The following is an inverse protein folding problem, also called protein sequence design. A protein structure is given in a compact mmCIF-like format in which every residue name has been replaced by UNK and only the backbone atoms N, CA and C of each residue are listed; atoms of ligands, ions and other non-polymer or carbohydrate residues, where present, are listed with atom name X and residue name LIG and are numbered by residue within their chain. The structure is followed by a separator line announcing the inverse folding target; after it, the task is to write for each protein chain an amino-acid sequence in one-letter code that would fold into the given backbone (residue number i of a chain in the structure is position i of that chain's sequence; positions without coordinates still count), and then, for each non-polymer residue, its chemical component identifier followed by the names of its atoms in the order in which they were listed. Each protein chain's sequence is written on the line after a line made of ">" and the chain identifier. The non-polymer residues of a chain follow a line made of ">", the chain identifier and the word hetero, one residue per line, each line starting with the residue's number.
data_IF_984257572032
#
_entry.id   IF_984257572032
#
_cell.length_a   1.000
_cell.length_b   1.000
_cell.length_c   1.000
_cell.angle_alpha   90.00
_cell.angle_beta   90.00
_cell.angle_gamma   90.00
#
_symmetry.space_group_name_H-M   'P 1'
#
loop_
_entity.id
_entity.type
_entity.pdbx_description
1 polymer ?
#
# COMPACT_ATOMS: atom_id res chain seq x y z
N UNK A 1 -4.47 40.24 6.27
CA UNK A 1 -5.14 39.10 7.18
C UNK A 1 -5.34 37.76 6.30
N UNK A 2 -4.60 36.72 6.06
CA UNK A 2 -5.31 35.90 4.61
C UNK A 2 -5.92 34.54 5.40
N UNK A 3 -6.98 34.76 4.94
CA UNK A 3 -8.06 33.66 5.19
C UNK A 3 -7.65 32.50 4.70
N UNK A 4 -7.02 31.42 5.20
CA UNK A 4 -7.12 30.28 4.61
C UNK A 4 -8.47 29.75 4.19
N UNK A 5 -8.79 29.04 3.05
CA UNK A 5 -9.84 28.21 2.68
C UNK A 5 -9.73 26.34 2.98
N UNK A 6 -10.21 26.21 4.03
CA UNK A 6 -9.94 24.46 4.27
C UNK A 6 -10.64 23.61 2.87
N UNK A 7 -11.18 23.95 2.47
CA UNK A 7 -12.06 23.22 1.06
C UNK A 7 -10.67 22.39 0.39
N UNK A 8 -9.46 23.05 -0.14
CA UNK A 8 -8.74 22.48 -1.03
C UNK A 8 -7.40 21.60 -0.26
N UNK A 9 -7.90 21.58 1.04
CA UNK A 9 -6.91 20.64 1.79
C UNK A 9 -7.90 19.52 1.59
N UNK A 10 -9.23 19.55 2.21
CA UNK A 10 -10.46 18.31 1.93
C UNK A 10 -10.14 17.49 1.37
N UNK A 11 -9.89 18.17 -0.46
CA UNK A 11 -10.00 17.95 -1.32
C UNK A 11 -8.94 16.95 -1.90
N UNK A 12 -7.71 17.37 -1.06
CA UNK A 12 -6.45 16.75 -1.52
C UNK A 12 -6.12 15.57 -0.48
N UNK A 13 -6.60 15.40 0.23
CA UNK A 13 -6.96 14.64 1.30
C UNK A 13 -7.41 13.10 0.63
N UNK A 14 -8.85 13.94 0.02
CA UNK A 14 -9.78 12.65 -0.57
C UNK A 14 -8.99 11.82 -1.59
N UNK A 15 -8.81 12.84 -2.70
CA UNK A 15 -7.90 12.34 -3.92
C UNK A 15 -6.53 11.44 -3.12
N UNK A 16 -5.55 11.83 -2.06
CA UNK A 16 -4.84 11.06 -2.14
C UNK A 16 -5.43 9.82 -1.54
N UNK A 17 -6.10 9.68 -0.68
CA UNK A 17 -6.83 8.19 0.10
C UNK A 17 -7.60 7.95 -1.08
N UNK A 18 -8.15 8.17 -2.08
CA UNK A 18 -8.44 7.36 -3.26
C UNK A 18 -7.50 6.80 -4.21
N UNK A 19 -6.04 7.66 -4.25
CA UNK A 19 -4.91 6.35 -4.84
C UNK A 19 -4.39 5.79 -4.21
N UNK A 20 -4.31 6.06 -2.67
CA UNK A 20 -4.32 4.97 -1.72
C UNK A 20 -5.08 3.57 -1.48
N UNK A 21 -6.23 4.38 -1.70
CA UNK A 21 -7.10 3.01 -2.01
C UNK A 21 -7.04 1.82 -3.55
N UNK A 22 -6.76 3.02 -4.10
CA UNK A 22 -6.47 1.94 -6.17
C UNK A 22 -5.26 1.45 -5.66
N UNK A 23 -4.01 1.90 -5.44
CA UNK A 23 -3.00 1.04 -5.24
C UNK A 23 -2.72 0.09 -4.58
N UNK A 24 -3.46 0.17 -3.21
CA UNK A 24 -3.85 -1.24 -2.41
C UNK A 24 -4.61 -2.17 -3.30
N UNK A 25 -5.50 -1.88 -3.62
CA UNK A 25 -6.15 -2.83 -4.63
C UNK A 25 -5.20 -3.53 -5.80
N UNK A 26 -4.59 -2.53 -6.98
CA UNK A 26 -3.50 -3.44 -7.06
C UNK A 26 -1.94 -3.94 -7.15
N UNK A 27 -1.55 -3.26 -5.33
CA UNK A 27 -0.80 -4.50 -4.81
C UNK A 27 -1.48 -6.07 -4.34
N UNK A 28 -2.70 -5.54 -3.88
CA UNK A 28 -3.21 -7.21 -3.35
C UNK A 28 -3.40 -7.55 -4.86
N UNK A 29 -4.04 -7.27 -5.68
CA UNK A 29 -3.94 -8.33 -7.03
C UNK A 29 -2.94 -8.60 -7.48
N UNK A 30 -1.60 -7.89 -7.70
CA UNK A 30 -0.26 -8.52 -8.07
C UNK A 30 0.41 -9.77 -7.25
N UNK A 31 0.47 -8.72 -5.63
CA UNK A 31 0.88 -9.60 -4.84
C UNK A 31 0.21 -11.49 -4.70
N UNK A 32 -0.88 -11.17 -4.54
CA UNK A 32 -1.93 -12.39 -4.62
C UNK A 32 -1.89 -13.57 -6.05
N UNK A 33 -1.84 -12.64 -6.78
CA UNK A 33 -1.17 -13.65 -8.06
C UNK A 33 -0.19 -14.30 -7.98
N UNK A 34 1.42 -13.62 -7.41
CA UNK A 34 2.01 -14.19 -7.87
C UNK A 34 2.49 -15.32 -6.71
N UNK A 35 1.73 -15.13 -5.82
CA UNK A 35 1.43 -16.20 -4.59
C UNK A 35 0.72 -17.21 -4.93
N UNK A 36 -0.10 -17.12 -5.36
CA UNK A 36 -1.04 -18.19 -5.87
C UNK A 36 -0.06 -19.03 -7.14
N UNK A 37 -0.26 -18.31 -8.30
CA UNK A 37 1.29 -18.94 -9.31
C UNK A 37 2.04 -20.02 -8.23
N UNK A 38 2.33 -18.84 -7.44
CA UNK A 38 4.20 -20.15 -6.69
C UNK A 38 3.32 -21.77 -6.13
N UNK A 39 1.82 -21.17 -5.20
CA UNK A 39 1.49 -21.94 -4.97
C UNK A 39 1.05 -23.70 -5.49
N UNK A 40 0.47 -23.22 -6.58
CA UNK A 40 0.40 -23.86 -8.06
C UNK A 40 1.19 -24.82 -8.31
N UNK A 41 2.41 -24.05 -8.98
CA UNK A 41 3.58 -24.42 -9.65
C UNK A 41 5.11 -24.88 -8.76
N UNK A 42 5.05 -24.49 -8.16
CA UNK A 42 6.05 -25.12 -6.94
C UNK A 42 7.01 -26.43 -7.29
N UNK A 43 5.61 -27.49 -7.13
CA UNK A 43 6.22 -28.75 -6.79
C UNK A 43 5.88 -29.57 -7.99
N UNK A 44 5.51 -29.00 -9.11
CA UNK A 44 5.14 -29.38 -10.44
C UNK A 44 5.83 -28.58 -11.46
N UNK A 45 6.26 -27.69 -11.51
CA UNK A 45 7.15 -26.92 -12.29
C UNK A 45 8.63 -26.99 -12.22
N UNK A 46 9.28 -27.70 -13.35
CA UNK A 46 10.91 -27.71 -13.18
C UNK A 46 12.07 -26.89 -12.88
N UNK A 47 11.32 -25.40 -13.05
CA UNK A 47 11.71 -24.21 -13.40
C UNK A 47 11.52 -23.83 -11.40
N UNK A 48 10.81 -24.43 -10.95
CA UNK A 48 10.84 -23.89 -8.93
C UNK A 48 11.79 -24.79 -8.62
N UNK A 49 11.93 -26.21 -9.60
CA UNK A 49 12.77 -27.59 -8.16
C UNK A 49 13.59 -27.07 -7.58
N UNK A 50 14.68 -26.12 -8.38
CA UNK A 50 15.93 -26.07 -7.98
C UNK A 50 15.95 -25.79 -6.53
N UNK A 51 14.79 -25.00 -5.85
CA UNK A 51 14.69 -24.53 -4.45
C UNK A 51 14.40 -25.65 -3.77
N UNK A 52 15.29 -25.13 -2.92
CA UNK A 52 15.21 -25.74 -1.63
C UNK A 52 14.31 -25.10 -0.93
N UNK A 53 13.68 -26.05 0.00
CA UNK A 53 12.09 -25.82 0.48
C UNK A 53 12.95 -24.58 1.89
N UNK A 54 14.02 -25.34 2.79
CA UNK A 54 14.23 -23.86 3.63
C UNK A 54 15.08 -23.19 3.04
N UNK A 55 15.37 -22.64 1.90
CA UNK A 55 16.48 -21.49 1.48
C UNK A 55 14.90 -20.48 0.05
N UNK A 56 13.88 -20.95 0.83
CA UNK A 56 12.96 -20.17 -0.16
C UNK A 56 11.79 -19.48 0.83
N UNK A 57 11.69 -17.98 0.96
CA UNK A 57 10.33 -17.34 1.75
C UNK A 57 9.31 -16.47 0.65
N UNK A 58 8.60 -16.93 1.16
CA UNK A 58 7.41 -16.45 0.40
C UNK A 58 6.23 -15.32 1.93
N UNK A 59 7.53 -14.95 2.94
CA UNK A 59 6.29 -14.04 4.22
C UNK A 59 6.73 -12.63 3.61
N UNK A 60 7.87 -12.14 2.64
CA UNK A 60 7.41 -11.02 2.11
C UNK A 60 6.54 -10.67 1.01
N UNK A 61 6.08 -11.79 0.42
CA UNK A 61 5.13 -11.25 -0.51
C UNK A 61 3.60 -11.46 0.28
N UNK A 62 3.40 -12.28 1.28
CA UNK A 62 2.61 -12.43 2.73
C UNK A 62 2.01 -11.20 3.29
N UNK A 63 3.46 -10.43 3.76
CA UNK A 63 3.13 -9.04 4.27
C UNK A 63 2.88 -8.22 3.46
N UNK A 64 2.92 -8.25 2.09
CA UNK A 64 2.69 -7.50 1.29
C UNK A 64 1.07 -6.89 0.77
N UNK A 65 0.61 -8.28 0.75
CA UNK A 65 -0.93 -9.16 0.79
C UNK A 65 -1.34 -8.34 2.13
N UNK A 66 -0.88 -9.04 3.56
CA UNK A 66 -1.33 -8.21 4.81
C UNK A 66 -1.25 -6.78 4.36
N UNK A 67 -0.39 -5.82 4.34
CA UNK A 67 -0.43 -4.60 4.53
C UNK A 67 -1.60 -3.90 3.77
N UNK A 68 -2.05 -4.72 2.38
CA UNK A 68 -2.34 -4.05 1.03
C UNK A 68 -4.03 -4.22 1.65
N UNK A 69 -4.43 -5.10 2.48
CA UNK A 69 -5.79 -5.72 2.87
C UNK A 69 -6.05 -4.48 3.55
N UNK A 70 -5.27 -4.49 4.95
CA UNK A 70 -5.45 -3.55 6.01
C UNK A 70 -5.56 -1.94 5.52
N UNK A 71 -4.38 -1.95 4.62
CA UNK A 71 -4.29 -0.38 3.99
C UNK A 71 -6.13 0.07 3.34
N UNK A 72 -6.33 -0.91 2.44
CA UNK A 72 -7.34 -1.11 1.57
C UNK A 72 -8.99 -0.87 2.52
N UNK A 73 -8.86 -1.80 3.52
CA UNK A 73 -10.03 -1.33 4.53
C UNK A 73 -10.26 -0.44 5.19
N UNK A 74 -8.72 -0.21 6.15
CA UNK A 74 -9.12 1.52 6.86
C UNK A 74 -9.02 2.66 6.38
N UNK A 75 -8.45 2.12 4.95
CA UNK A 75 -8.61 3.91 3.78
C UNK A 75 -9.97 4.12 3.30
N UNK A 76 -10.07 2.54 2.81
CA UNK A 76 -12.05 2.79 2.27
C UNK A 76 -12.74 3.32 3.05
N UNK A 77 -12.31 2.81 4.29
CA UNK A 77 -13.68 2.94 5.26
C UNK A 77 -13.57 4.44 5.83
N UNK A 78 -12.53 4.93 5.78
CA UNK A 78 -12.26 6.61 5.64
C UNK A 78 -12.91 7.17 4.55
N UNK A 79 -12.84 6.94 3.41
CA UNK A 79 -12.97 7.34 2.32
C UNK A 79 -14.54 7.33 1.93
N UNK A 80 -15.20 6.53 2.33
CA UNK A 80 -16.78 6.18 2.79
C UNK A 80 -17.35 6.93 2.98
N UNK A 81 -17.22 6.85 4.59
CA UNK A 81 -17.01 7.62 5.85
C UNK A 81 -17.05 9.36 5.60
N UNK A 82 -16.47 9.60 4.40
CA UNK A 82 -16.34 10.97 4.25
C UNK A 82 -17.06 11.45 3.43
N UNK A 83 -17.82 10.56 2.25
CA UNK A 83 -19.32 11.10 1.36
C UNK A 83 -20.71 10.86 1.88
N UNK A 84 -20.16 10.41 3.52
CA UNK A 84 -21.58 9.95 3.90
C UNK A 84 -22.74 11.29 4.91
N UNK A 85 -23.12 11.82 4.38
CA UNK A 85 -23.73 13.04 4.77
C UNK A 85 -24.27 13.39 6.42
N UNK A 86 -24.91 12.62 6.66
CA UNK A 86 -25.29 11.63 8.21
C UNK A 86 -23.82 11.59 9.00
N UNK A 87 -22.87 11.37 8.85
CA UNK A 87 -21.82 11.87 9.87
C UNK A 87 -21.25 13.03 10.00
N UNK A 88 -21.91 14.37 9.25
CA UNK A 88 -21.56 15.76 9.49
C UNK A 88 -19.83 15.59 9.63
N UNK A 89 -19.03 15.24 9.42
CA UNK A 89 -17.62 15.51 9.23
C UNK A 89 -16.95 16.56 8.57
N UNK A 90 -17.67 17.34 8.07
CA UNK A 90 -17.55 18.76 7.39
C UNK A 90 -17.61 19.62 8.49
N UNK A 91 -18.71 19.72 9.28
CA UNK A 91 -18.87 20.80 10.31
C UNK A 91 -17.92 19.89 12.04
N UNK A 92 -17.50 18.77 11.83
CA UNK A 92 -16.99 18.29 13.28
C UNK A 92 -15.45 18.16 12.50
N UNK A 93 -14.34 19.20 12.13
CA UNK A 93 -13.38 18.84 12.07
C UNK A 93 -12.70 18.08 13.23
N UNK A 94 -12.66 18.37 14.61
CA UNK A 94 -11.99 17.57 15.12
C UNK A 94 -12.38 15.62 15.32
N UNK A 95 -13.16 15.51 15.07
CA UNK A 95 -13.69 14.53 14.75
C UNK A 95 -13.24 13.58 13.22
N UNK A 96 -13.47 14.61 12.12
CA UNK A 96 -12.66 13.93 11.09
C UNK A 96 -11.57 13.27 11.35
N UNK A 97 -10.41 14.65 11.52
CA UNK A 97 -8.89 14.77 12.03
C UNK A 97 -8.49 13.42 13.14
N UNK A 98 -9.66 13.01 14.02
CA UNK A 98 -9.16 12.03 14.80
C UNK A 98 -9.45 10.50 14.47
N UNK A 99 -10.67 10.47 13.10
CA UNK A 99 -11.10 9.19 12.60
C UNK A 99 -9.98 9.08 11.39
N UNK A 100 -9.39 10.24 10.52
CA UNK A 100 -8.29 10.02 9.98
C UNK A 100 -6.95 9.34 10.44
N UNK A 101 -6.63 10.33 11.60
CA UNK A 101 -5.51 9.87 12.16
C UNK A 101 -5.17 8.16 12.65
N UNK A 102 -6.35 7.83 13.08
CA UNK A 102 -7.17 6.72 13.64
C UNK A 102 -6.92 5.56 12.25
N UNK A 103 -6.61 6.15 11.03
CA UNK A 103 -6.97 5.06 10.24
C UNK A 103 -5.62 5.00 8.91
N UNK A 104 -4.97 6.42 9.14
CA UNK A 104 -3.74 6.55 8.81
C UNK A 104 -2.44 5.80 9.17
N UNK A 105 -2.57 6.10 10.44
CA UNK A 105 -1.34 5.84 11.50
C UNK A 105 -0.75 4.22 11.83
N UNK A 106 -1.79 3.29 11.76
CA UNK A 106 -1.73 1.79 11.74
C UNK A 106 -1.56 1.68 9.83
N UNK A 107 -1.75 2.34 9.26
CA UNK A 107 -1.90 1.82 7.97
C UNK A 107 -0.37 2.36 7.64
N UNK A 108 0.33 3.57 7.87
CA UNK A 108 1.89 3.62 7.73
C UNK A 108 2.97 2.66 7.99
N UNK A 109 2.46 2.68 9.87
CA UNK A 109 3.37 1.67 10.58
C UNK A 109 3.77 0.42 9.67
N UNK A 110 2.25 -0.05 9.63
CA UNK A 110 2.50 -1.60 8.58
C UNK A 110 3.10 -1.56 7.49
N UNK A 111 2.73 -0.61 6.53
CA UNK A 111 3.47 -0.23 5.20
C UNK A 111 5.01 0.03 5.05
N UNK A 112 5.29 0.76 5.96
CA UNK A 112 6.72 0.84 6.60
C UNK A 112 7.55 0.00 7.11
N UNK A 113 7.12 -1.49 8.11
CA UNK A 113 7.57 -2.75 8.33
C UNK A 113 7.83 -3.69 7.13
N UNK A 114 6.08 -3.63 6.38
CA UNK A 114 5.91 -4.58 5.42
C UNK A 114 7.28 -4.07 4.26
N UNK A 115 7.54 -2.89 3.91
CA UNK A 115 8.64 -2.56 3.40
C UNK A 115 9.97 -2.79 3.55
N UNK A 116 10.26 -2.51 5.04
CA UNK A 116 11.46 -3.20 5.46
C UNK A 116 12.07 -4.78 5.45
N UNK A 117 10.62 -5.04 5.95
CA UNK A 117 10.69 -6.96 5.66
C UNK A 117 11.04 -7.28 4.40
N UNK A 118 10.19 -6.92 3.49
CA UNK A 118 10.21 -7.34 2.17
C UNK A 118 11.64 -7.29 1.57
N UNK A 119 12.43 -5.90 1.61
CA UNK A 119 13.52 -5.51 1.53
C UNK A 119 14.93 -6.23 2.13
N UNK A 120 14.73 -6.63 3.35
CA UNK A 120 15.23 -7.49 4.05
C UNK A 120 15.71 -8.62 3.33
N UNK A 121 14.18 -9.45 3.41
CA UNK A 121 14.21 -10.65 2.35
C UNK A 121 14.87 -10.71 1.29
N UNK A 122 14.66 -10.11 0.46
CA UNK A 122 15.05 -9.70 -0.87
C UNK A 122 16.58 -9.94 -1.44
N UNK A 123 17.22 -9.42 0.10
CA UNK A 123 18.90 -8.95 -0.12
C UNK A 123 19.04 -10.09 0.61
N UNK A 124 18.94 -11.35 1.03
CA UNK A 124 19.48 -12.16 1.39
C UNK A 124 19.64 -13.09 0.46
N UNK A 125 19.20 -13.06 -0.86
CA UNK A 125 19.25 -13.76 -2.27
C UNK A 125 21.45 -12.95 -2.77
N UNK A 126 22.25 -14.58 -2.95
CA UNK A 126 21.51 -16.14 -3.39
C UNK A 126 21.43 -17.14 -2.16
N UNK A 127 21.10 -16.86 -1.01
CA UNK A 127 21.28 -17.62 0.06
C UNK A 127 19.76 -17.73 0.50
N UNK A 128 19.01 -17.16 0.82
CA UNK A 128 17.57 -17.46 0.61
C UNK A 128 16.60 -16.74 -0.31
N UNK A 129 15.98 -17.12 -1.85
CA UNK A 129 15.80 -16.49 -2.53
C UNK A 129 13.85 -16.27 -1.88
N UNK A 130 13.30 -15.14 -2.45
CA UNK A 130 11.99 -15.06 -2.45
C UNK A 130 11.10 -15.16 -3.79
N UNK A 131 9.86 -14.99 -4.19
CA UNK A 131 9.35 -14.88 -4.85
C UNK A 131 9.57 -14.10 -6.20
N UNK A 132 10.10 -12.94 -6.04
CA UNK A 132 10.79 -11.58 -6.77
C UNK A 132 12.26 -12.35 -7.06
N UNK A 133 12.71 -11.84 -6.41
CA UNK A 133 14.21 -12.48 -6.49
C UNK A 133 14.67 -13.55 -7.31
N UNK A 134 13.59 -14.81 -7.02
CA UNK A 134 13.72 -16.11 -7.89
C UNK A 134 13.31 -15.92 -9.56
N UNK A 135 11.75 -15.86 -9.20
CA UNK A 135 11.48 -14.96 -10.89
C UNK A 135 12.44 -14.04 -12.03
N UNK A 136 12.36 -12.95 -11.32
CA UNK A 136 13.45 -11.79 -11.56
C UNK A 136 14.89 -12.30 -12.15
N UNK A 137 15.04 -13.55 -11.18
CA UNK A 137 16.87 -14.22 -11.99
C UNK A 137 16.71 -15.10 -12.87
N UNK A 138 15.51 -15.88 -12.62
CA UNK A 138 15.49 -17.05 -13.70
C UNK A 138 14.79 -16.90 -15.08
N UNK A 139 14.35 -16.00 -15.03
CA UNK A 139 13.19 -15.27 -16.69
C UNK A 139 14.19 -14.75 -17.89
N UNK A 140 15.40 -14.43 -17.63
CA UNK A 140 16.54 -14.85 -18.60
C UNK A 140 17.21 -16.16 -18.84
N UNK A 141 17.26 -17.26 -18.09
CA UNK A 141 17.56 -18.40 -18.32
C UNK A 141 17.24 -19.56 -19.53
N UNK A 142 17.66 -19.97 -20.14
CA UNK A 142 17.26 -20.76 -20.82
C UNK A 142 17.42 -22.36 -20.12
N UNK A 143 16.25 -23.31 -20.48
CA UNK A 143 16.62 -24.60 -20.54
C UNK A 143 17.97 -24.74 -21.32
N UNK A 144 19.31 -25.45 -20.24
CA UNK A 144 20.44 -25.87 -20.62
C UNK A 144 19.76 -26.99 -22.16
N UNK A 145 20.00 -26.36 -23.25
CA UNK A 145 19.87 -27.51 -24.48
C UNK A 145 20.66 -28.54 -24.59
N UNK A 146 21.29 -29.51 -23.79
CA UNK A 146 21.95 -30.06 -24.00
C UNK A 146 21.18 -31.77 -24.25
N UNK A 147 21.52 -31.80 -25.60
CA UNK A 147 21.03 -33.11 -26.35
C UNK A 147 19.34 -33.62 -25.33
N UNK A 148 18.69 -32.90 -25.09
CA UNK A 148 16.98 -34.13 -24.76
C UNK A 148 16.36 -33.82 -26.33
N UNK A 149 15.75 -34.97 -26.82
CA UNK A 149 15.43 -34.91 -28.10
C UNK A 149 13.76 -34.52 -28.83
N UNK A 150 13.52 -34.37 -29.50
CA UNK A 150 12.31 -33.55 -29.47
C UNK A 150 11.15 -33.70 -28.95
N UNK A 151 11.31 -35.24 -28.60
CA UNK A 151 10.15 -36.06 -27.67
C UNK A 151 9.95 -35.51 -26.04
N UNK A 152 10.96 -35.01 -25.81
CA UNK A 152 11.17 -34.52 -24.40
C UNK A 152 10.90 -32.83 -24.40
N UNK A 153 9.83 -32.34 -25.19
CA UNK A 153 9.55 -30.97 -25.08
C UNK A 153 8.82 -30.85 -23.90
N UNK A 154 9.45 -29.57 -23.68
CA UNK A 154 8.91 -29.19 -21.91
C UNK A 154 7.67 -28.78 -22.22
N UNK A 155 6.11 -29.65 -21.52
CA UNK A 155 4.67 -29.34 -21.67
C UNK A 155 4.36 -27.88 -21.70
N UNK A 156 3.35 -27.69 -22.49
CA UNK A 156 2.94 -26.51 -22.87
C UNK A 156 2.67 -26.00 -21.41
N UNK A 157 3.05 -24.67 -20.75
CA UNK A 157 2.52 -24.05 -19.57
C UNK A 157 3.56 -24.50 -18.41
N UNK A 158 4.90 -25.37 -18.93
CA UNK A 158 6.17 -26.12 -17.92
C UNK A 158 6.91 -24.82 -17.86
N UNK A 159 7.39 -23.87 -18.67
CA UNK A 159 8.55 -22.97 -19.21
C UNK A 159 8.31 -21.89 -17.51
N UNK A 160 9.74 -21.09 -18.25
CA UNK A 160 9.90 -19.81 -17.36
C UNK A 160 9.06 -19.07 -18.29
N UNK A 161 8.47 -18.66 -18.86
CA UNK A 161 7.60 -17.89 -20.16
C UNK A 161 7.06 -16.45 -18.84
N UNK A 162 6.55 -17.17 -18.28
CA UNK A 162 5.76 -16.14 -17.48
C UNK A 162 6.54 -15.38 -16.27
N UNK A 163 7.87 -16.14 -15.93
CA UNK A 163 8.83 -15.37 -14.38
C UNK A 163 8.95 -14.21 -15.00
N UNK A 164 9.07 -13.55 -16.65
CA UNK A 164 9.08 -12.32 -16.59
C UNK A 164 7.72 -11.30 -15.82
N UNK A 165 6.76 -11.90 -16.38
CA UNK A 165 5.48 -11.02 -15.61
C UNK A 165 5.41 -11.25 -13.94
N UNK A 166 5.92 -12.31 -13.79
CA UNK A 166 5.78 -12.50 -12.34
C UNK A 166 6.79 -11.75 -11.61
N UNK A 167 8.20 -11.83 -11.79
CA UNK A 167 8.75 -10.32 -11.52
C UNK A 167 8.68 -8.48 -11.63
N UNK A 168 7.91 -8.63 -12.90
CA UNK A 168 7.02 -7.16 -12.72
C UNK A 168 6.06 -7.22 -11.94
N UNK A 169 5.20 -8.14 -11.99
CA UNK A 169 4.42 -7.81 -10.62
C UNK A 169 5.01 -7.57 -9.53
N UNK A 170 5.43 -8.45 -8.87
CA UNK A 170 6.26 -8.46 -7.47
C UNK A 170 6.90 -7.44 -7.26
N UNK A 171 7.76 -6.98 -8.23
CA UNK A 171 8.58 -5.77 -8.21
C UNK A 171 7.24 -4.52 -8.03
N UNK A 172 6.69 -4.55 -8.76
CA UNK A 172 5.06 -3.78 -8.95
C UNK A 172 4.82 -3.26 -7.27
N UNK A 173 4.46 -4.71 -7.29
CA UNK A 173 4.09 -4.88 -5.86
C UNK A 173 4.70 -4.25 -4.47
N UNK A 174 5.78 -4.62 -4.78
CA UNK A 174 7.01 -3.87 -3.89
C UNK A 174 7.19 -2.07 -3.74
N UNK A 175 7.62 -1.52 -5.09
CA UNK A 175 7.36 -0.21 -4.80
C UNK A 175 5.98 0.68 -4.87
N UNK A 176 5.61 -0.21 -5.73
CA UNK A 176 3.99 0.48 -4.91
C UNK A 176 3.85 0.75 -3.62
N UNK A 177 4.16 -0.17 -3.04
CA UNK A 177 3.85 0.07 -1.37
C UNK A 177 4.37 0.76 -0.86
N UNK A 178 5.65 1.27 -1.66
CA UNK A 178 6.38 2.48 -0.77
C UNK A 178 6.04 4.08 -1.62
N UNK A 179 5.42 4.08 -2.56
CA UNK A 179 4.35 5.27 -3.14
C UNK A 179 2.84 5.26 -2.02
N UNK A 180 2.48 3.99 -1.54
CA UNK A 180 1.76 4.37 -0.76
C UNK A 180 1.81 4.65 0.43
N UNK A 181 2.96 3.96 0.88
CA UNK A 181 3.47 4.48 2.39
C UNK A 181 3.92 6.06 2.76
N UNK A 182 4.24 6.23 0.86
CA UNK A 182 4.72 8.06 1.22
C UNK A 182 3.45 9.20 1.09
N UNK A 183 2.15 8.52 0.36
CA UNK A 183 1.23 8.75 0.36
C UNK A 183 0.28 8.89 1.51
N UNK A 184 0.12 7.92 2.61
CA UNK A 184 -0.49 8.15 3.50
C UNK A 184 0.35 8.50 4.59
N UNK A 185 1.91 8.92 4.57
CA UNK A 185 2.74 9.86 5.22
C UNK A 185 2.12 11.38 4.80
N UNK A 186 2.16 11.51 3.83
CA UNK A 186 1.57 13.00 2.96
C UNK A 186 0.15 13.25 3.23
N UNK A 187 -1.23 12.67 3.13
CA UNK A 187 -2.07 12.46 4.06
C UNK A 187 -2.19 12.64 5.56
N UNK A 188 -1.06 12.27 6.10
CA UNK A 188 -1.10 12.04 7.77
C UNK A 188 -0.51 13.66 7.84
N UNK A 189 0.23 14.09 7.15
CA UNK A 189 0.56 15.85 7.04
C UNK A 189 -0.15 16.52 7.00
N UNK A 190 -0.96 16.44 5.75
CA UNK A 190 -2.37 17.43 5.66
C UNK A 190 -3.58 17.19 6.98
N UNK A 191 -3.42 15.86 7.45
CA UNK A 191 -4.62 15.86 8.56
C UNK A 191 -4.06 17.05 9.72
N UNK A 192 -2.99 17.00 9.95
CA UNK A 192 -2.41 17.06 11.27
C UNK A 192 -2.71 19.19 10.35
N UNK A 193 -2.15 19.98 9.64
CA UNK A 193 -2.47 21.18 9.19
C UNK A 193 -3.20 21.41 9.04
N UNK A 194 -4.51 20.82 8.39
CA UNK A 194 -6.15 21.10 8.70
C UNK A 194 -6.39 21.20 10.16
N UNK A 195 -6.40 19.81 10.92
CA UNK A 195 -6.75 20.59 12.01
C UNK A 195 -5.83 21.18 13.13
N UNK A 196 -4.84 21.71 12.84
CA UNK A 196 -4.07 22.73 13.93
C UNK A 196 -4.69 24.30 13.35
N UNK A 197 -4.73 24.19 11.83
CA UNK A 197 -5.55 25.61 11.76
C UNK A 197 -6.90 25.83 12.36
N UNK A 198 -8.13 24.47 11.89
CA UNK A 198 -9.23 24.62 12.82
C UNK A 198 -9.17 24.69 13.94
N UNK A 199 -8.52 24.21 14.84
CA UNK A 199 -7.70 24.44 15.83
C UNK A 199 -7.34 26.04 16.39
N UNK A 200 -6.48 26.63 15.61
CA UNK A 200 -6.04 28.00 15.93
C UNK A 200 -6.93 29.10 15.58
N UNK A 201 -8.15 28.63 14.24
CA UNK A 201 -9.48 29.49 14.15
C UNK A 201 -10.16 29.51 15.46
N UNK A 202 -10.53 28.57 15.80
CA UNK A 202 -11.51 28.15 16.75
C UNK A 202 -11.46 28.90 17.91
N UNK A 203 -9.56 28.83 18.45
CA UNK A 203 -9.41 29.98 19.63
C UNK A 203 -8.83 31.18 19.47
N UNK A 204 -8.78 31.80 18.37
CA UNK A 204 -8.86 33.11 17.86
C UNK A 204 -10.29 33.66 18.14
N UNK A 205 -11.43 32.85 17.55
CA UNK A 205 -13.31 33.85 17.54
C UNK A 205 -13.17 33.51 19.19
N UNK A 206 -12.86 32.26 19.69
CA UNK A 206 -13.36 32.84 21.43
C UNK A 206 -12.42 33.58 21.55
N UNK A 207 -11.10 34.27 21.46
CA UNK A 207 -10.25 35.44 21.98
C UNK A 207 -10.86 37.09 21.36
N UNK A 208 -11.57 36.42 20.55
CA UNK A 208 -12.20 38.38 20.03
C UNK A 208 -13.72 38.41 19.91
N UNK A 209 -14.50 37.28 20.71
CA UNK A 209 -15.57 37.27 21.63
C UNK A 209 -15.14 37.66 23.07
N UNK A 210 -14.05 37.21 23.98
CA UNK A 210 -13.93 37.71 24.97
C UNK A 210 -13.49 38.92 24.75
N UNK A 211 -12.69 39.49 24.25
CA UNK A 211 -12.78 40.66 24.16
C UNK A 211 -13.49 41.93 23.99
N UNK A 212 -14.74 41.29 23.56
CA UNK A 212 -15.76 42.28 22.97
C UNK A 212 -15.62 42.88 21.45
N UNK A 213 -14.92 42.20 20.85
CA UNK A 213 -14.33 42.88 19.44
C UNK A 213 -15.73 42.17 18.83
N UNK A 214 -16.11 40.25 18.71
CA UNK A 214 -17.16 40.43 18.04
C UNK A 214 -18.30 39.91 19.24
N UNK A 215 -19.95 40.06 18.71
CA UNK A 215 -21.10 40.17 19.47
C UNK A 215 -20.77 38.56 19.77
N UNK A 216 -21.20 38.27 21.21
CA UNK A 216 -21.76 36.73 21.52
C UNK A 216 -23.00 36.44 20.07
N UNK A 217 -22.82 35.34 19.41
CA UNK A 217 -23.82 34.40 18.78
C UNK A 217 -25.68 34.50 19.58
N UNK A 218 -26.36 35.07 19.91
CA UNK A 218 -27.72 35.09 20.02
C UNK A 218 -28.15 33.50 19.45
N UNK A 219 -28.25 32.60 20.28
CA UNK A 219 -29.04 31.25 19.74
C UNK A 219 -30.03 31.76 18.76
#
# INVERSE_FOLDING_TARGET
>A
MMKINPAPFHLAQAIITGLVVVLSVAILGTSAHTLDVFNKQHMSNPWWAPMWPQHFDTQGTKALIASSVVTLVLCGAFLIASFIPQLALRQKHTLRALLSLATLLPSLLLTLVTLIWAHLLNNNAPESDTIQTWTCKMQYNQPVAQDLPRAIAMPSGMGNSDFKGLCQQSRFALYATLIVFLLVGASMGVTMVTWMADKWSARRERKEIEMGIVPVPIS
#
